data_IF_741199001516
#
_entry.id   IF_741199001516
#
_cell.length_a   1.000
_cell.length_b   1.000
_cell.length_c   1.000
_cell.angle_alpha   90.00
_cell.angle_beta   90.00
_cell.angle_gamma   90.00
#
_symmetry.space_group_name_H-M   'P 1'
#
loop_
_entity.id
_entity.type
_entity.pdbx_description
1 polymer ?
#
# COMPACT_ATOMS: atom_id res chain seq x y z
N UNK A 1 -7.58 21.20 -5.52
CA UNK A 1 -7.68 20.00 -4.35
C UNK A 1 -8.25 18.40 -5.31
N UNK A 2 -6.88 17.95 -5.35
CA UNK A 2 -7.18 17.15 -6.26
C UNK A 2 -6.82 15.75 -5.61
N UNK A 3 -7.65 14.88 -5.41
CA UNK A 3 -7.61 13.49 -4.59
C UNK A 3 -7.98 12.55 -5.61
N UNK A 4 -7.10 11.33 -5.90
CA UNK A 4 -7.58 9.83 -6.30
C UNK A 4 -9.11 9.10 -5.78
N UNK A 5 -9.51 8.68 -6.66
CA UNK A 5 -10.44 7.77 -5.77
C UNK A 5 -10.47 6.71 -4.50
N UNK A 6 -11.08 6.88 -3.97
CA UNK A 6 -11.22 6.08 -3.14
C UNK A 6 -12.32 5.31 -2.27
N UNK A 7 -12.36 4.32 -2.50
CA UNK A 7 -13.20 2.90 -2.47
C UNK A 7 -14.15 3.05 -1.33
N UNK A 8 -15.27 2.75 -1.23
CA UNK A 8 -16.16 3.10 -0.07
C UNK A 8 -16.02 1.84 0.70
N UNK A 9 -15.90 0.68 0.52
CA UNK A 9 -15.50 0.09 1.74
C UNK A 9 -13.70 0.03 2.40
N UNK A 10 -12.69 1.32 2.14
CA UNK A 10 -11.79 1.61 2.04
C UNK A 10 -10.62 0.82 2.46
N UNK A 11 -9.80 0.74 3.45
CA UNK A 11 -8.56 0.16 3.48
C UNK A 11 -8.79 -1.15 3.14
N UNK A 12 -10.35 -1.91 3.93
CA UNK A 12 -10.84 -3.12 3.75
C UNK A 12 -10.44 -3.83 2.68
N UNK A 13 -10.64 -3.21 1.62
CA UNK A 13 -10.41 -4.07 -0.26
C UNK A 13 -9.08 -4.09 -0.25
N UNK A 14 -7.94 -3.50 0.38
CA UNK A 14 -6.72 -3.51 0.70
C UNK A 14 -6.01 -4.44 1.46
N UNK A 15 -6.69 -5.32 1.91
CA UNK A 15 -5.91 -6.55 2.88
C UNK A 15 -7.13 -7.45 2.30
N UNK A 16 -5.28 -8.65 2.00
CA UNK A 16 -5.83 -9.98 1.31
C UNK A 16 -6.39 -10.82 2.01
N UNK A 17 -7.72 -11.23 2.38
CA UNK A 17 -8.14 -12.52 3.67
C UNK A 17 -8.80 -11.72 4.73
N UNK A 18 -8.01 -12.47 5.60
CA UNK A 18 -8.83 -11.83 7.23
C UNK A 18 -8.10 -10.38 7.61
N UNK A 19 -9.43 -9.65 7.59
CA UNK A 19 -9.12 -8.24 8.30
C UNK A 19 -9.05 -7.58 9.47
N UNK A 20 -7.82 -7.64 9.81
CA UNK A 20 -7.11 -7.54 11.17
C UNK A 20 -6.98 -6.02 11.43
N UNK A 21 -6.71 -5.57 12.59
CA UNK A 21 -5.96 -4.19 13.09
C UNK A 21 -4.85 -4.00 12.32
N UNK A 22 -3.79 -4.99 13.05
CA UNK A 22 -2.64 -5.17 12.52
C UNK A 22 -2.30 -4.89 11.23
N UNK A 23 -3.28 -5.54 10.26
CA UNK A 23 -2.76 -5.57 8.84
C UNK A 23 -2.98 -4.02 8.87
N UNK A 24 -4.69 -3.56 8.92
CA UNK A 24 -4.95 -2.29 8.71
C UNK A 24 -4.01 -0.85 8.92
N UNK A 25 -3.15 -1.31 10.29
CA UNK A 25 -2.46 -0.44 10.18
C UNK A 25 -1.15 -0.70 9.25
N UNK A 26 -0.61 -1.96 9.06
CA UNK A 26 0.60 -1.70 7.92
C UNK A 26 0.07 -0.89 6.27
N UNK A 27 -1.32 -1.51 6.03
CA UNK A 27 -1.64 -0.73 5.21
C UNK A 27 -1.63 0.71 5.27
N UNK A 28 -2.39 1.91 5.84
CA UNK A 28 -2.31 2.21 6.41
C UNK A 28 -1.02 3.49 6.69
N UNK A 29 0.13 2.73 7.00
CA UNK A 29 1.42 3.61 7.12
C UNK A 29 2.02 3.40 5.88
N UNK A 30 1.97 2.05 4.83
CA UNK A 30 2.47 2.36 3.99
C UNK A 30 1.83 2.85 2.67
N UNK A 31 0.96 3.14 2.81
CA UNK A 31 -0.21 3.72 1.60
C UNK A 31 0.23 5.20 2.17
N UNK A 32 0.33 5.72 3.11
CA UNK A 32 1.23 7.32 3.70
C UNK A 32 2.30 7.63 2.77
N UNK A 33 3.31 6.29 3.37
CA UNK A 33 4.74 6.45 2.48
C UNK A 33 4.99 6.47 1.01
N UNK A 34 3.94 5.58 0.60
CA UNK A 34 3.95 5.85 -1.11
C UNK A 34 3.22 6.93 -1.57
N UNK A 35 2.28 7.47 -0.97
CA UNK A 35 1.56 8.96 -1.04
C UNK A 35 2.89 9.92 -1.07
N UNK A 36 3.22 9.93 -0.34
CA UNK A 36 4.68 10.84 0.13
C UNK A 36 5.73 11.13 -0.95
N UNK A 37 6.05 9.86 -1.38
CA UNK A 37 6.82 9.35 -2.38
C UNK A 37 6.99 9.50 -3.80
N UNK A 38 5.41 9.38 -3.92
CA UNK A 38 4.80 9.44 -5.03
C UNK A 38 4.74 11.28 -5.63
N UNK A 39 4.46 11.92 -4.37
CA UNK A 39 4.76 13.44 -4.34
C UNK A 39 5.37 14.12 -4.30
N UNK A 40 6.93 13.53 -3.77
CA UNK A 40 8.49 14.06 -4.30
C UNK A 40 8.62 13.55 -5.17
N UNK A 41 8.37 12.69 -6.04
CA UNK A 41 8.99 12.03 -7.61
C UNK A 41 8.22 12.93 -8.28
N UNK A 42 6.68 14.14 -7.86
CA UNK A 42 6.04 14.69 -8.96
C UNK A 42 5.10 13.73 -10.05
N UNK A 43 4.96 12.81 -9.46
CA UNK A 43 4.13 11.92 -10.11
C UNK A 43 2.22 11.68 -9.58
N UNK A 44 2.07 13.20 -8.79
CA UNK A 44 0.88 12.69 -8.23
C UNK A 44 -0.49 13.41 -9.58
N UNK A 45 0.20 13.64 -10.93
CA UNK A 45 -0.59 14.12 -12.04
C UNK A 45 -0.98 12.91 -13.10
N UNK A 46 0.69 12.13 -13.35
CA UNK A 46 0.81 11.38 -14.06
C UNK A 46 -0.23 9.62 -13.81
N UNK A 47 -0.29 9.50 -12.75
CA UNK A 47 -0.52 8.58 -12.32
C UNK A 47 -1.90 8.71 -11.27
N UNK A 48 -3.33 7.83 -12.53
CA UNK A 48 -3.91 8.20 -11.83
C UNK A 48 -4.61 7.48 -10.20
N UNK A 49 -4.35 6.38 -10.05
CA UNK A 49 -4.38 5.76 -8.73
C UNK A 49 -3.31 5.22 -8.35
N UNK A 50 -2.93 5.74 -7.19
CA UNK A 50 -1.73 4.44 -6.13
C UNK A 50 -2.06 4.51 -5.15
N UNK A 51 -1.62 3.22 -4.57
CA UNK A 51 -2.24 2.53 -3.35
C UNK A 51 -1.14 1.22 -2.77
N UNK A 52 -1.32 0.87 -1.60
CA UNK A 52 -0.55 -0.36 -1.56
C UNK A 52 -1.66 -1.48 -0.79
N UNK A 53 -1.12 -2.68 -1.06
CA UNK A 53 -2.20 -3.46 -0.59
C UNK A 53 -1.36 -4.93 0.55
N UNK A 54 -1.99 -5.27 1.56
CA UNK A 54 -1.23 -6.61 2.12
C UNK A 54 -1.59 -7.50 1.36
N UNK A 55 -0.34 -8.26 1.10
CA UNK A 55 -0.57 -9.37 0.27
C UNK A 55 -1.29 -10.51 1.20
N UNK A 56 -1.46 -10.73 2.54
CA UNK A 56 -1.08 -11.75 3.13
C UNK A 56 -0.04 -12.93 2.98
N UNK A 57 0.99 -12.87 2.29
CA UNK A 57 1.30 -13.50 1.92
C UNK A 57 3.17 -13.34 3.19
N UNK A 58 3.58 -14.01 4.07
CA UNK A 58 4.64 -13.54 4.54
C UNK A 58 5.95 -14.06 3.99
N UNK A 59 7.34 -13.35 3.77
CA UNK A 59 8.70 -13.12 3.03
C UNK A 59 9.57 -13.04 4.36
N UNK A 60 10.73 -13.87 4.26
CA UNK A 60 11.59 -13.78 4.64
C UNK A 60 12.44 -12.54 4.94
N UNK A 61 12.91 -12.09 5.76
CA UNK A 61 13.64 -10.65 6.44
C UNK A 61 15.04 -10.65 7.00
N UNK A 62 15.90 -10.57 7.25
CA UNK A 62 16.80 -10.65 7.42
C UNK A 62 17.24 -9.02 8.63
N UNK A 63 17.33 -9.11 9.96
CA UNK A 63 17.48 -8.53 11.04
C UNK A 63 18.49 -8.46 11.67
N UNK A 64 19.57 -7.83 11.66
CA UNK A 64 20.30 -8.13 12.34
C UNK A 64 21.11 -9.47 11.95
N UNK A 65 21.42 -10.30 12.91
CA UNK A 65 21.81 -11.95 12.72
C UNK A 65 20.60 -12.64 12.84
N UNK A 66 19.58 -12.32 12.50
CA UNK A 66 18.55 -13.35 12.58
C UNK A 66 17.38 -13.26 11.67
N UNK A 67 16.67 -14.48 11.11
CA UNK A 67 15.46 -14.40 10.40
C UNK A 67 14.40 -13.73 11.17
N UNK A 68 13.48 -12.96 10.22
CA UNK A 68 12.16 -12.28 10.77
C UNK A 68 11.33 -12.54 9.67
N UNK A 69 9.61 -13.04 9.89
CA UNK A 69 8.89 -13.38 8.86
C UNK A 69 7.98 -11.79 8.97
N UNK A 70 7.51 -11.17 7.95
CA UNK A 70 6.34 -10.04 7.53
C UNK A 70 5.81 -10.09 6.39
N UNK A 71 5.02 -9.66 6.46
CA UNK A 71 3.65 -9.02 5.10
C UNK A 71 4.37 -8.65 4.26
N UNK A 72 4.62 -9.44 2.82
CA UNK A 72 4.69 -8.35 1.80
C UNK A 72 2.89 -8.08 1.56
N UNK A 73 3.50 -6.44 0.98
CA UNK A 73 3.07 -5.47 0.51
C UNK A 73 3.39 -4.90 -0.60
N UNK A 74 2.29 -5.27 -1.22
CA UNK A 74 2.14 -4.50 -3.24
C UNK A 74 2.00 -3.32 -3.20
N UNK A 75 2.61 -2.75 -4.44
CA UNK A 75 2.17 -1.42 -4.66
C UNK A 75 1.55 -1.69 -6.42
N UNK A 76 0.65 -0.81 -6.05
CA UNK A 76 -0.57 -0.28 -6.99
C UNK A 76 -0.13 0.60 -7.53
N UNK A 77 0.10 0.76 -9.17
CA UNK A 77 0.13 1.95 -9.60
C UNK A 77 -0.40 1.94 -10.84
N UNK A 78 -1.65 2.84 -11.20
CA UNK A 78 -2.30 2.90 -12.95
C UNK A 78 -2.54 4.14 -13.00
N UNK A 79 -1.94 4.27 -14.94
CA UNK A 79 -2.57 5.17 -15.53
C UNK A 79 -3.75 4.81 -16.16
N UNK A 80 -4.74 5.88 -16.49
CA UNK A 80 -5.62 5.95 -17.00
C UNK A 80 -5.64 6.63 -18.44
N UNK A 81 -6.04 5.79 -19.90
CA UNK A 81 -5.89 6.06 -20.72
C UNK A 81 -6.94 6.74 -21.17
N UNK A 82 -8.47 6.59 -20.09
CA UNK A 82 -9.71 6.68 -21.06
C UNK A 82 -9.99 8.00 -19.38
#
# INVERSE_FOLDING_TARGET
VWRQPFPGPGLAIRVMGEITEEKLETVRESDAILREEIAKAGLDRDIWQYFTVNTGVRSVGVMGDGRTYDYTIAIRAITSID
#
